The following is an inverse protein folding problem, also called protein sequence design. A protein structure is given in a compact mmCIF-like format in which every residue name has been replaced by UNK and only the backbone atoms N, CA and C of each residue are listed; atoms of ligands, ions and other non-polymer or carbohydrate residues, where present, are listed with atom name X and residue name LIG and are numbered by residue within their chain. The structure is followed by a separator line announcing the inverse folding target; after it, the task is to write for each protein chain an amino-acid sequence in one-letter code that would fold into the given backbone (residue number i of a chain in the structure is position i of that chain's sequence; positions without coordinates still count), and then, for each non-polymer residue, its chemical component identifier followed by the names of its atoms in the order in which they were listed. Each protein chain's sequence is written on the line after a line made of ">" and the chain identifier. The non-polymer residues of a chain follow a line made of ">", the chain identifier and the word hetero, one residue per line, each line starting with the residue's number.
data_IF_450399084850
#
_entry.id   IF_450399084850
#
_cell.length_a   1.000
_cell.length_b   1.000
_cell.length_c   1.000
_cell.angle_alpha   90.00
_cell.angle_beta   90.00
_cell.angle_gamma   90.00
#
_symmetry.space_group_name_H-M   'P 1'
#
loop_
_entity.id
_entity.type
_entity.pdbx_description
1 polymer ?
#
# COMPACT_ATOMS: atom_id res chain seq x y z
N UNK A 1 -5.37 -23.26 -19.75
CA UNK A 1 -6.22 -22.18 -18.46
C UNK A 1 -5.12 -20.50 -18.82
N UNK A 2 -5.84 -20.00 -19.32
CA UNK A 2 -4.60 -18.60 -19.72
C UNK A 2 -5.24 -17.75 -18.54
N UNK A 3 -4.46 -17.48 -17.63
CA UNK A 3 -4.77 -16.75 -16.77
C UNK A 3 -4.30 -15.02 -17.35
N UNK A 4 -5.39 -14.10 -17.75
CA UNK A 4 -5.48 -12.96 -18.74
C UNK A 4 -5.05 -11.82 -17.41
N UNK A 5 -3.58 -11.98 -17.04
CA UNK A 5 -2.91 -10.51 -16.47
C UNK A 5 -3.02 -9.37 -17.48
N UNK A 6 -3.75 -8.86 -17.93
CA UNK A 6 -3.96 -8.05 -19.00
C UNK A 6 -4.13 -6.62 -17.98
N UNK A 7 -3.00 -5.64 -18.03
CA UNK A 7 -3.39 -4.49 -17.71
C UNK A 7 -4.89 -3.57 -17.07
N UNK A 8 -4.70 -4.10 -15.36
CA UNK A 8 -6.49 -3.78 -15.25
C UNK A 8 -5.95 -2.49 -14.49
N UNK A 9 -6.52 -1.75 -14.34
CA UNK A 9 -6.59 0.00 -13.98
C UNK A 9 -6.62 -0.49 -12.55
N UNK A 10 -5.77 0.74 -12.21
CA UNK A 10 -5.63 0.33 -10.72
C UNK A 10 -6.66 0.24 -9.50
N UNK A 11 -7.93 1.36 -10.20
CA UNK A 11 -9.13 1.23 -9.31
C UNK A 11 -10.45 -0.38 -9.64
N UNK A 12 -9.70 -0.87 -10.74
CA UNK A 12 -10.38 -2.21 -11.08
C UNK A 12 -9.59 -3.69 -9.93
N UNK A 13 -8.23 -3.11 -9.83
CA UNK A 13 -7.85 -4.25 -8.91
C UNK A 13 -8.31 -4.19 -7.48
N UNK A 14 -8.67 -2.72 -6.93
CA UNK A 14 -8.51 -2.23 -6.09
C UNK A 14 -10.57 -2.99 -5.50
N UNK A 15 -10.86 -3.28 -6.66
CA UNK A 15 -12.51 -4.02 -6.45
C UNK A 15 -12.10 -5.27 -6.25
N UNK A 16 -11.25 -6.00 -6.53
CA UNK A 16 -11.27 -7.31 -6.82
C UNK A 16 -10.62 -7.69 -5.64
N UNK A 17 -9.79 -6.83 -5.30
CA UNK A 17 -9.37 -7.28 -3.49
C UNK A 17 -10.32 -6.89 -2.99
N UNK A 18 -10.90 -6.00 -3.05
CA UNK A 18 -12.02 -6.02 -1.68
C UNK A 18 -13.24 -7.00 -2.16
N UNK A 19 -13.56 -7.84 -2.81
CA UNK A 19 -14.31 -8.70 -3.36
C UNK A 19 -13.72 -10.25 -2.88
N UNK A 20 -12.40 -10.59 -3.12
CA UNK A 20 -11.46 -11.40 -2.45
C UNK A 20 -11.86 -10.95 -0.80
N UNK A 21 -11.36 -9.94 -0.54
CA UNK A 21 -11.87 -9.61 0.79
C UNK A 21 -12.96 -10.30 1.75
N UNK A 22 -13.93 -9.68 0.61
CA UNK A 22 -15.53 -10.31 0.91
C UNK A 22 -15.84 -12.05 0.89
N UNK A 23 -14.93 -12.89 0.36
CA UNK A 23 -14.96 -13.87 0.11
C UNK A 23 -14.64 -14.39 1.21
N UNK A 24 -13.47 -13.83 1.61
CA UNK A 24 -12.54 -14.32 3.23
C UNK A 24 -13.69 -14.42 4.35
N UNK A 25 -14.79 -13.55 4.02
CA UNK A 25 -16.04 -13.14 5.38
C UNK A 25 -15.09 -12.32 6.27
N UNK A 26 -14.23 -11.00 6.00
CA UNK A 26 -13.63 -9.96 6.55
C UNK A 26 -15.33 -9.07 6.97
N UNK A 27 -14.63 -8.40 7.77
CA UNK A 27 -16.32 -7.93 8.63
C UNK A 27 -16.13 -6.81 7.60
N UNK A 28 -17.53 -5.89 7.48
CA UNK A 28 -17.73 -4.75 6.92
C UNK A 28 -16.85 -3.74 7.12
N UNK A 29 -16.70 -3.64 8.63
CA UNK A 29 -16.29 -2.31 8.90
C UNK A 29 -14.79 -2.44 8.71
N UNK A 30 -14.26 -3.48 8.12
CA UNK A 30 -12.92 -3.59 7.34
C UNK A 30 -12.70 -3.70 6.25
N UNK A 31 -13.43 -3.85 5.24
CA UNK A 31 -13.73 -3.61 3.99
C UNK A 31 -13.93 -2.28 3.86
N UNK A 32 -14.99 -1.28 4.53
CA UNK A 32 -14.62 -0.02 4.58
C UNK A 32 -13.61 0.56 4.89
N UNK A 33 -12.53 0.39 5.78
CA UNK A 33 -11.46 0.97 6.07
C UNK A 33 -10.46 0.54 5.19
N UNK A 34 -10.65 -0.38 4.29
CA UNK A 34 -9.60 -0.85 3.12
C UNK A 34 -10.02 0.27 2.32
N UNK A 35 -11.54 0.07 1.82
CA UNK A 35 -11.64 0.94 0.81
C UNK A 35 -11.20 2.38 0.69
N UNK A 36 -11.82 3.13 1.60
CA UNK A 36 -11.03 4.13 2.49
C UNK A 36 -9.89 4.42 2.33
N UNK A 37 -8.44 3.57 2.72
CA UNK A 37 -7.53 3.87 2.85
C UNK A 37 -6.50 3.59 1.50
N UNK A 38 -6.89 2.56 0.53
CA UNK A 38 -6.46 2.12 -0.52
C UNK A 38 -7.27 2.78 -1.20
N UNK A 39 -8.53 3.38 -1.65
CA UNK A 39 -8.67 4.29 -2.51
C UNK A 39 -7.98 5.08 -2.18
N UNK A 40 -7.62 6.06 -1.42
CA UNK A 40 -6.90 7.22 -1.28
C UNK A 40 -5.38 7.16 -2.13
N UNK A 41 -5.03 5.85 -1.48
CA UNK A 41 -3.16 5.46 -2.20
C UNK A 41 -4.03 5.31 -3.88
N UNK A 42 -4.86 4.46 -4.08
CA UNK A 42 -4.94 4.80 -5.60
C UNK A 42 -5.42 5.67 -6.25
N UNK A 43 -5.84 6.92 -5.75
CA UNK A 43 -5.91 8.44 -6.29
C UNK A 43 -5.15 9.20 -6.54
N UNK A 44 -3.86 8.89 -5.38
CA UNK A 44 -2.82 9.32 -5.65
C UNK A 44 -2.00 8.60 -6.38
N UNK A 45 -1.56 7.53 -6.60
CA UNK A 45 -0.84 6.80 -7.72
C UNK A 45 -1.96 7.43 -9.37
N UNK A 46 -2.90 7.22 -9.40
CA UNK A 46 -3.17 8.15 -10.77
C UNK A 46 -2.98 9.43 -10.39
N UNK A 47 -3.08 10.12 -9.55
CA UNK A 47 -2.50 11.69 -9.48
C UNK A 47 -0.91 11.61 -9.65
N UNK A 48 -0.02 10.56 -10.14
CA UNK A 48 1.58 10.59 -10.06
C UNK A 48 1.49 9.86 -11.31
N UNK A 49 0.52 9.47 -12.21
CA UNK A 49 0.30 8.94 -13.90
C UNK A 49 0.46 7.37 -13.78
N UNK A 50 0.50 6.70 -12.49
CA UNK A 50 0.64 5.33 -12.46
C UNK A 50 -0.58 4.70 -12.48
N UNK A 51 -0.58 3.65 -13.51
CA UNK A 51 -2.35 3.36 -13.70
C UNK A 51 -2.35 1.68 -13.75
N UNK A 52 -1.57 1.12 -13.77
CA UNK A 52 -1.17 -0.04 -13.60
C UNK A 52 -0.35 -0.60 -12.57
N UNK A 53 -0.91 -1.82 -11.79
CA UNK A 53 -0.03 -2.35 -9.79
C UNK A 53 1.07 -2.50 -10.72
N UNK A 54 1.03 -3.37 -11.48
CA UNK A 54 2.90 -3.58 -12.15
C UNK A 54 3.98 -2.18 -12.41
N UNK A 55 3.42 -0.57 -12.33
CA UNK A 55 4.35 0.20 -12.69
C UNK A 55 4.43 0.61 -11.14
N UNK A 56 3.66 0.60 -10.08
CA UNK A 56 4.32 0.87 -8.71
C UNK A 56 5.53 0.38 -8.00
N UNK A 57 6.34 1.16 -8.31
CA UNK A 57 7.85 1.81 -7.14
C UNK A 57 7.69 2.26 -5.87
N UNK A 58 8.51 1.59 -5.40
CA UNK A 58 8.88 2.19 -4.16
C UNK A 58 8.80 3.64 -3.72
N UNK A 59 9.38 4.44 -4.81
CA UNK A 59 9.54 5.60 -5.01
C UNK A 59 7.98 6.53 -4.40
N UNK A 60 6.58 5.97 -5.23
CA UNK A 60 5.48 6.05 -4.72
C UNK A 60 4.67 5.66 -3.26
N UNK A 61 5.54 4.68 -2.94
CA UNK A 61 5.45 4.55 -1.30
C UNK A 61 5.64 5.50 -0.06
N UNK A 62 6.73 6.05 -0.57
CA UNK A 62 7.91 6.92 -0.06
C UNK A 62 7.11 8.23 -0.15
N UNK A 63 6.33 8.69 -1.24
CA UNK A 63 5.78 9.58 -1.44
C UNK A 63 4.44 10.25 -0.96
N UNK A 64 3.39 8.64 -1.02
CA UNK A 64 2.74 8.52 -0.57
C UNK A 64 2.74 8.56 1.50
N UNK A 65 4.11 7.99 1.59
CA UNK A 65 3.62 7.91 3.70
C UNK A 65 4.35 9.57 3.91
N UNK A 66 4.67 10.11 2.65
CA UNK A 66 5.08 11.71 2.91
C UNK A 66 3.98 12.65 3.08
N UNK A 67 3.22 12.48 1.90
CA UNK A 67 2.06 13.01 1.64
C UNK A 67 1.06 12.68 3.00
N UNK A 68 0.51 11.65 3.50
CA UNK A 68 0.32 11.17 5.03
C UNK A 68 0.96 12.08 6.11
N UNK A 69 1.77 12.18 6.17
CA UNK A 69 2.80 12.77 7.15
C UNK A 69 2.51 14.41 6.92
N UNK A 70 2.59 15.05 5.62
CA UNK A 70 2.53 16.62 5.78
C UNK A 70 1.07 16.43 6.02
N UNK A 71 -0.13 15.62 5.67
CA UNK A 71 -1.48 16.19 5.62
C UNK A 71 -2.10 15.66 7.53
N UNK A 72 -1.25 14.45 7.96
CA UNK A 72 -1.29 14.45 9.60
C UNK A 72 -0.52 15.67 10.17
N UNK A 73 -1.38 16.77 10.78
CA UNK A 73 -0.77 17.38 12.30
C UNK A 73 -0.65 16.10 13.18
N UNK A 74 0.66 16.53 13.86
CA UNK A 74 1.29 15.43 14.44
C UNK A 74 0.55 14.72 15.17
N UNK A 75 -0.68 14.30 15.60
CA UNK A 75 -1.21 13.32 16.17
C UNK A 75 -1.60 12.22 15.91
N UNK A 76 -1.44 11.81 14.69
CA UNK A 76 -2.12 10.52 14.17
C UNK A 76 -0.94 9.72 13.51
N UNK A 77 -0.04 9.77 13.68
CA UNK A 77 1.18 8.77 12.84
C UNK A 77 1.30 7.79 13.01
N UNK A 78 0.99 7.39 14.09
CA UNK A 78 1.40 6.14 14.38
C UNK A 78 0.09 4.91 14.47
N UNK A 79 -1.20 5.50 14.30
CA UNK A 79 -1.79 3.90 13.75
C UNK A 79 -2.54 3.93 12.19
N UNK A 80 -1.80 4.35 11.68
CA UNK A 80 -1.89 4.12 10.18
C UNK A 80 -1.03 3.74 9.28
N UNK A 81 0.35 4.44 9.80
CA UNK A 81 1.99 3.32 9.29
C UNK A 81 1.49 2.00 9.93
N UNK A 82 0.98 1.88 11.45
CA UNK A 82 1.09 -0.04 11.56
C UNK A 82 -0.08 -0.70 10.85
N UNK A 83 -1.14 0.10 10.29
CA UNK A 83 -2.12 -0.44 9.81
C UNK A 83 -1.54 -0.44 8.51
N UNK A 84 -1.63 0.60 7.89
CA UNK A 84 -0.74 0.35 6.05
C UNK A 84 0.28 -0.19 5.47
N UNK A 85 1.01 -0.61 6.77
CA UNK A 85 2.83 -1.36 7.04
C UNK A 85 1.56 -2.97 7.05
N UNK A 86 1.17 -3.26 7.44
CA UNK A 86 0.50 -4.63 7.70
C UNK A 86 -0.52 -4.76 6.59
N UNK A 87 -0.94 -3.79 6.08
CA UNK A 87 -2.41 -4.23 4.64
C UNK A 87 -1.34 -4.26 3.44
N UNK A 88 -0.38 -3.61 3.39
CA UNK A 88 0.61 -3.67 2.38
C UNK A 88 1.45 -4.90 2.26
N UNK A 89 1.78 -5.39 2.96
CA UNK A 89 2.79 -6.79 3.40
C UNK A 89 1.43 -7.88 3.10
N UNK A 90 0.05 -7.96 2.73
CA UNK A 90 -1.10 -9.01 2.11
C UNK A 90 -1.12 -8.83 0.91
N UNK A 91 -0.85 -7.45 0.03
CA UNK A 91 -0.96 -6.56 -1.13
C UNK A 91 0.02 -7.45 -2.03
N UNK A 92 1.71 -7.19 -1.35
CA UNK A 92 2.94 -7.64 -2.04
C UNK A 92 3.35 -9.09 -2.11
N UNK A 93 3.23 -9.64 -2.77
CA UNK A 93 3.56 -10.91 -3.22
C UNK A 93 5.13 -10.94 -2.59
N UNK A 94 5.49 -11.95 -1.81
CA UNK A 94 6.57 -12.71 -0.67
C UNK A 94 8.28 -12.15 -0.99
N UNK A 95 8.50 -11.39 -2.56
CA UNK A 95 9.95 -11.22 -3.21
C UNK A 95 10.31 -9.42 -2.32
N UNK A 96 9.98 -9.01 -2.04
CA UNK A 96 9.68 -7.71 -1.90
C UNK A 96 10.25 -6.94 -0.02
N UNK A 97 10.14 -8.08 1.12
CA UNK A 97 10.13 -7.69 1.63
C UNK A 97 11.88 -7.27 2.55
N UNK A 98 12.78 -8.32 2.29
CA UNK A 98 14.56 -8.54 2.16
C UNK A 98 14.83 -6.99 2.64
N UNK A 99 15.03 -6.06 1.99
CA UNK A 99 16.03 -5.51 1.71
C UNK A 99 16.16 -3.67 2.88
N UNK A 100 15.06 -3.74 3.71
CA UNK A 100 15.13 -2.01 4.56
C UNK A 100 14.89 -2.54 5.98
N UNK A 101 15.76 -3.54 6.28
CA UNK A 101 16.54 -3.66 7.56
C UNK A 101 18.22 -3.98 7.30
N UNK A 102 18.79 -2.91 7.33
CA UNK A 102 20.61 -2.77 7.32
C UNK A 102 20.91 -0.81 7.32
N UNK A 103 20.03 -0.62 8.61
CA UNK A 103 20.31 0.80 9.02
C UNK A 103 20.52 1.03 10.08
N UNK A 104 20.99 0.28 11.08
CA UNK A 104 21.56 0.55 12.33
C UNK A 104 23.05 -0.38 12.73
N UNK A 105 24.52 0.12 12.14
CA UNK A 105 25.29 0.56 12.81
C UNK A 105 26.59 0.96 12.33
N UNK A 106 26.65 2.42 12.24
CA UNK A 106 27.91 2.64 11.96
C UNK A 106 28.47 3.96 12.76
N UNK A 107 28.67 3.80 14.21
CA UNK A 107 29.73 4.57 15.14
C UNK A 107 31.06 3.94 14.90
N UNK A 108 31.95 4.80 14.12
CA UNK A 108 33.23 4.09 14.19
C UNK A 108 34.37 4.66 15.39
N UNK A 109 35.18 4.05 15.98
CA UNK A 109 35.83 4.66 16.82
C UNK A 109 37.44 4.62 16.11
N UNK A 110 38.29 5.88 16.70
CA UNK A 110 39.40 6.41 16.15
C UNK A 110 40.34 5.65 16.43
#
# INVERSE_FOLDING_TARGET
>A
MAIITSALELSQDLQFFLLACRSERRREATLTDYKRKLGRFVAFLEGQGVMQTSDIQTKHMRLFMLELEERALPRLHQRLLNSLIYTMMQIVPTRWVCTTISCRDSTKPH
#
